data_IF_400925709856
#
_entry.id   IF_400925709856
#
_cell.length_a   1.000
_cell.length_b   1.000
_cell.length_c   1.000
_cell.angle_alpha   90.00
_cell.angle_beta   90.00
_cell.angle_gamma   90.00
#
_symmetry.space_group_name_H-M   'P 1'
#
loop_
_entity.id
_entity.type
_entity.pdbx_description
1 polymer ?
#
# COMPACT_ATOMS: atom_id res chain seq x y z
N UNK A 1 4.33 -26.94 -0.17
CA UNK A 1 3.08 -26.43 -0.66
C UNK A 1 2.23 -26.22 0.83
N UNK A 2 2.07 -25.30 1.65
CA UNK A 2 1.51 -25.50 2.75
C UNK A 2 0.31 -25.38 2.80
N UNK A 3 -0.62 -25.67 4.06
CA UNK A 3 -1.80 -25.59 4.21
C UNK A 3 -2.40 -24.04 4.15
N UNK A 4 -1.52 -23.00 4.03
CA UNK A 4 -1.96 -21.78 3.67
C UNK A 4 -1.89 -21.36 2.41
N UNK A 5 -1.63 -22.14 1.51
CA UNK A 5 -1.62 -22.22 0.31
C UNK A 5 -3.25 -22.88 -0.31
N UNK A 6 -3.41 -23.94 0.80
CA UNK A 6 -5.25 -24.70 0.00
C UNK A 6 -6.25 -23.58 0.51
N UNK A 7 -5.68 -23.46 1.87
CA UNK A 7 -6.98 -22.27 2.31
C UNK A 7 -6.84 -20.97 1.73
N UNK A 8 -5.97 -20.47 1.33
CA UNK A 8 -6.33 -19.21 -0.15
C UNK A 8 -6.76 -19.12 -1.20
N UNK A 9 -6.26 -20.62 -1.41
CA UNK A 9 -7.25 -20.97 -2.55
C UNK A 9 -8.93 -21.08 -2.63
N UNK A 10 -9.35 -21.74 -1.66
CA UNK A 10 -10.37 -21.84 -1.14
C UNK A 10 -10.95 -20.86 -0.86
N UNK A 11 -10.07 -19.55 -0.13
CA UNK A 11 -11.15 -18.29 -0.16
C UNK A 11 -11.62 -17.14 -1.53
N UNK A 12 -10.09 -17.83 -2.11
CA UNK A 12 -10.21 -16.80 -3.58
C UNK A 12 -11.38 -17.64 -4.37
N UNK A 13 -11.38 -19.11 -4.30
CA UNK A 13 -13.24 -19.79 -4.88
C UNK A 13 -13.94 -19.28 -4.95
N UNK A 14 -14.61 -19.80 -3.11
CA UNK A 14 -15.35 -19.19 -2.44
C UNK A 14 -15.71 -17.77 -2.86
N UNK A 15 -14.94 -16.63 -2.71
CA UNK A 15 -15.26 -15.33 -3.29
C UNK A 15 -15.92 -15.07 -4.58
N UNK A 16 -15.19 -15.76 -5.54
CA UNK A 16 -15.29 -15.37 -7.40
C UNK A 16 -16.38 -16.15 -7.47
N UNK A 17 -17.13 -17.25 -6.76
CA UNK A 17 -18.31 -18.18 -6.93
C UNK A 17 -19.18 -17.09 -6.05
N UNK A 18 -18.92 -16.33 -5.50
CA UNK A 18 -20.25 -15.51 -4.55
C UNK A 18 -20.43 -14.00 -5.51
N UNK A 19 -19.04 -13.76 -5.65
CA UNK A 19 -19.35 -12.44 -6.42
C UNK A 19 -18.77 -12.07 -7.76
N UNK A 20 -19.01 -13.15 -8.33
CA UNK A 20 -19.03 -13.10 -9.80
C UNK A 20 -18.03 -11.71 -10.41
N UNK A 21 -16.87 -11.81 -10.25
CA UNK A 21 -16.00 -10.43 -10.14
C UNK A 21 -14.87 -11.09 -11.56
N UNK A 22 -14.37 -9.77 -12.35
CA UNK A 22 -13.30 -10.30 -13.13
C UNK A 22 -11.91 -10.26 -12.56
N UNK A 23 -11.50 -9.36 -11.83
CA UNK A 23 -9.93 -9.20 -11.44
C UNK A 23 -10.12 -9.33 -9.83
N UNK A 24 -9.12 -9.71 -8.83
CA UNK A 24 -9.42 -9.50 -7.28
C UNK A 24 -8.15 -9.33 -7.15
N UNK A 25 -7.73 -8.57 -5.68
CA UNK A 25 -6.29 -8.54 -4.90
C UNK A 25 -6.84 -8.76 -3.61
N UNK A 26 -6.19 -9.64 -2.82
CA UNK A 26 -5.75 -9.39 -1.53
C UNK A 26 -4.76 -8.64 -0.37
N UNK A 27 -5.03 -9.33 0.93
CA UNK A 27 -4.29 -8.22 2.31
C UNK A 27 -2.80 -8.92 2.19
N UNK A 28 -2.12 -7.92 2.19
CA UNK A 28 -0.82 -8.59 2.73
C UNK A 28 -0.64 -8.41 4.12
N UNK A 29 0.19 -9.62 4.90
CA UNK A 29 0.88 -9.78 6.12
C UNK A 29 1.95 -9.75 6.54
N UNK A 30 2.36 -8.82 7.87
CA UNK A 30 3.68 -9.20 8.20
C UNK A 30 3.71 -10.67 8.52
N UNK A 31 4.96 -11.77 9.15
CA UNK A 31 5.09 -12.44 9.57
C UNK A 31 5.72 -12.80 10.72
N UNK A 32 5.16 -13.40 11.70
CA UNK A 32 6.02 -13.25 12.95
C UNK A 32 7.79 -13.64 13.35
N UNK A 33 8.06 -14.44 12.57
CA UNK A 33 9.79 -14.21 11.80
C UNK A 33 10.12 -12.98 11.42
N UNK A 34 9.46 -12.03 11.13
CA UNK A 34 10.22 -10.54 10.82
C UNK A 34 11.44 -10.21 11.58
N UNK A 35 12.56 -9.90 11.07
CA UNK A 35 13.07 -8.87 12.04
C UNK A 35 12.74 -7.66 12.57
N UNK A 36 13.21 -6.70 13.63
CA UNK A 36 12.50 -5.86 14.00
C UNK A 36 11.83 -4.38 12.84
N UNK A 37 13.52 -4.46 12.21
CA UNK A 37 13.25 -3.79 10.75
C UNK A 37 12.40 -3.91 9.75
N UNK A 38 12.03 -5.28 9.85
CA UNK A 38 10.96 -5.33 8.88
C UNK A 38 9.22 -5.10 9.57
N UNK A 39 9.64 -5.69 10.36
CA UNK A 39 8.12 -5.23 11.39
C UNK A 39 7.86 -3.56 11.28
N UNK A 40 8.72 -2.64 11.25
CA UNK A 40 9.05 -1.28 11.50
C UNK A 40 8.38 -0.85 10.19
N UNK A 41 8.87 -1.11 9.07
CA UNK A 41 8.69 -1.25 7.77
C UNK A 41 7.47 -1.31 7.65
N UNK A 42 6.89 -2.75 7.98
CA UNK A 42 5.10 -2.80 8.03
C UNK A 42 3.88 -2.00 8.54
N UNK A 43 4.46 -2.00 9.68
CA UNK A 43 3.86 -1.08 10.55
C UNK A 43 3.83 0.56 9.67
N UNK A 44 5.14 1.12 9.29
CA UNK A 44 5.71 2.59 8.64
C UNK A 44 4.32 2.10 6.95
N UNK A 45 4.14 1.02 6.37
CA UNK A 45 3.39 1.33 5.36
C UNK A 45 1.82 1.11 5.79
N UNK A 46 1.44 0.35 6.82
CA UNK A 46 -0.20 0.16 7.15
C UNK A 46 -0.37 1.11 8.02
N UNK A 47 -0.24 1.59 9.29
CA UNK A 47 -0.63 2.44 9.91
C UNK A 47 -1.27 3.46 9.80
N UNK A 48 -2.66 3.87 9.85
CA UNK A 48 -3.28 5.14 9.69
C UNK A 48 -2.61 6.32 10.11
N UNK A 49 -1.58 6.18 11.05
CA UNK A 49 -0.97 7.63 11.31
C UNK A 49 0.24 7.69 10.42
N UNK A 50 0.88 7.23 9.61
CA UNK A 50 2.01 7.37 8.77
C UNK A 50 1.49 7.04 7.32
N UNK A 51 0.71 5.98 7.03
CA UNK A 51 0.22 6.04 5.30
C UNK A 51 -1.57 6.40 5.07
N UNK A 52 -2.23 6.94 6.20
CA UNK A 52 -3.60 6.78 6.09
C UNK A 52 -4.13 5.52 6.20
N UNK A 53 -3.85 4.53 6.23
CA UNK A 53 -4.03 2.58 6.05
C UNK A 53 -4.11 2.62 4.79
N UNK A 54 -3.44 3.34 3.65
CA UNK A 54 -3.81 2.71 2.08
C UNK A 54 -3.34 1.22 1.89
N UNK A 55 -2.32 0.56 2.78
CA UNK A 55 -2.10 -0.91 2.75
C UNK A 55 -2.73 -1.51 3.81
N UNK A 56 -3.56 -2.71 4.07
CA UNK A 56 -3.46 -3.53 4.62
C UNK A 56 -4.64 -3.40 5.34
N UNK A 57 -5.54 -2.13 5.07
CA UNK A 57 -6.92 -2.04 5.66
C UNK A 57 -7.89 -1.85 5.21
N UNK A 58 -9.13 -2.57 6.23
CA UNK A 58 -10.68 -3.00 5.38
C UNK A 58 -11.07 -1.36 4.55
N UNK A 59 -10.41 -0.60 5.18
CA UNK A 59 -10.75 1.46 4.72
C UNK A 59 -9.70 1.54 4.24
N UNK A 60 -9.75 2.10 3.04
CA UNK A 60 -9.11 2.36 2.31
C UNK A 60 -9.91 4.13 1.68
N UNK A 61 -8.65 5.23 2.02
CA UNK A 61 -8.97 6.28 1.49
C UNK A 61 -8.83 6.77 0.16
N UNK A 62 -8.56 5.70 -0.66
CA UNK A 62 -8.79 5.71 -2.33
C UNK A 62 -9.06 4.51 -2.84
N UNK A 63 -9.51 3.97 -4.08
CA UNK A 63 -9.82 3.25 -4.74
C UNK A 63 -8.50 2.08 -4.42
N UNK A 64 -9.28 0.76 -4.57
CA UNK A 64 -8.25 -0.55 -3.97
C UNK A 64 -7.60 -0.91 -5.28
N UNK A 65 -6.59 -0.60 -5.20
CA UNK A 65 -5.33 -1.42 -6.66
C UNK A 65 -4.79 -2.26 -6.46
N UNK A 66 -5.18 -3.42 -7.29
CA UNK A 66 -4.56 -4.93 -6.91
C UNK A 66 -3.28 -4.84 -6.90
N UNK A 67 -2.15 -5.61 -6.13
CA UNK A 67 -0.71 -5.87 -6.19
C UNK A 67 -0.13 -6.90 -6.67
N UNK A 68 0.60 -6.37 -7.45
CA UNK A 68 1.42 -7.98 -8.76
C UNK A 68 1.51 -9.30 -7.72
N UNK A 69 2.15 -9.07 -6.90
CA UNK A 69 2.21 -10.09 -5.54
C UNK A 69 0.87 -10.66 -5.19
N UNK A 70 -0.35 -10.28 -5.10
CA UNK A 70 -1.05 -11.24 -4.72
C UNK A 70 -2.62 -10.38 -5.26
N UNK A 71 -2.20 -10.05 -7.10
CA UNK A 71 -3.63 -9.95 -7.61
C UNK A 71 -3.84 -11.46 -8.09
N UNK A 72 -4.95 -11.43 -8.79
CA UNK A 72 -5.81 -12.66 -9.78
C UNK A 72 -6.58 -11.49 -10.57
N UNK A 73 -6.44 -12.60 -11.65
CA UNK A 73 -7.73 -11.75 -12.72
C UNK A 73 -8.13 -13.45 -13.83
N UNK A 74 -9.30 -13.44 -14.61
CA UNK A 74 -10.08 -13.34 -15.47
C UNK A 74 -8.01 -13.66 -16.91
N UNK A 75 -8.14 -14.60 -16.98
CA UNK A 75 -7.37 -15.17 -18.75
C UNK A 75 -7.68 -13.78 -19.70
N UNK A 76 -9.02 -14.20 -19.99
CA UNK A 76 -9.50 -13.42 -20.89
C UNK A 76 -9.47 -11.63 -20.90
N UNK A 77 -9.39 -10.47 -19.24
CA UNK A 77 -9.07 -9.84 -19.08
C UNK A 77 -7.45 -9.37 -19.37
N UNK A 78 -6.98 -10.25 -18.96
CA UNK A 78 -5.64 -10.17 -19.27
C UNK A 78 -5.25 -10.27 -20.47
N UNK A 79 -5.72 -10.94 -21.52
CA UNK A 79 -5.14 -10.68 -23.04
C UNK A 79 -5.77 -9.52 -23.56
N UNK A 80 -7.42 -9.60 -23.41
CA UNK A 80 -8.17 -8.25 -24.06
C UNK A 80 -7.32 -7.09 -23.71
N UNK A 81 -6.20 -7.05 -22.31
CA UNK A 81 -5.80 -5.30 -21.74
C UNK A 81 -4.34 -5.64 -22.24
N UNK A 82 -4.16 -6.58 -22.86
CA UNK A 82 -2.51 -6.72 -23.51
C UNK A 82 -1.66 -7.04 -22.14
N UNK A 83 -1.80 -7.39 -20.91
CA UNK A 83 -1.09 -8.00 -20.07
C UNK A 83 -0.54 -6.38 -19.16
N UNK A 84 0.41 -7.14 -18.34
CA UNK A 84 1.16 -5.90 -17.72
C UNK A 84 2.50 -5.09 -19.12
N UNK A 85 1.54 -3.21 -18.54
CA UNK A 85 3.46 -2.80 -19.01
C UNK A 85 4.52 -2.88 -18.87
N UNK A 86 5.45 -2.32 -19.96
CA UNK A 86 6.72 -2.46 -19.63
C UNK A 86 7.54 -1.17 -18.52
N UNK A 87 6.50 -0.56 -17.78
CA UNK A 87 6.59 0.33 -16.83
C UNK A 87 7.58 -0.73 -15.58
N UNK A 88 8.77 -0.26 -15.32
CA UNK A 88 9.65 -1.13 -13.78
C UNK A 88 9.39 -0.82 -12.74
N UNK A 89 8.24 0.43 -12.23
CA UNK A 89 7.65 0.22 -11.13
C UNK A 89 6.04 0.95 -11.50
N UNK A 90 5.50 0.70 -10.92
CA UNK A 90 3.73 1.06 -10.23
C UNK A 90 2.96 0.24 -11.90
N UNK A 91 3.60 -0.66 -12.38
CA UNK A 91 3.12 -1.58 -13.40
C UNK A 91 1.76 -2.18 -12.91
N UNK A 92 1.81 -2.95 -11.67
CA UNK A 92 0.15 -2.98 -11.31
C UNK A 92 -0.75 -1.90 -11.12
N UNK A 93 0.05 -0.94 -10.49
CA UNK A 93 -0.92 -0.24 -10.58
C UNK A 93 -2.12 0.67 -12.62
N UNK A 94 -0.94 0.67 -13.09
CA UNK A 94 -1.30 0.86 -14.74
C UNK A 94 -1.81 -0.25 -14.88
N UNK A 95 -1.73 -1.33 -14.73
CA UNK A 95 -2.72 -2.27 -14.83
C UNK A 95 -4.47 -2.72 -14.52
N UNK A 96 -3.71 -2.35 -13.19
CA UNK A 96 -5.45 -1.48 -12.34
C UNK A 96 -6.37 -0.95 -13.11
N UNK A 97 -5.63 0.15 -13.51
CA UNK A 97 -6.36 1.62 -13.95
C UNK A 97 -7.20 1.10 -15.02
N UNK A 98 -6.36 0.15 -16.52
CA UNK A 98 -6.64 -0.38 -17.43
C UNK A 98 -7.95 -1.39 -17.08
N UNK A 99 -7.79 -2.21 -16.33
CA UNK A 99 -9.25 -2.84 -15.77
C UNK A 99 -10.18 -2.27 -15.09
N UNK A 100 -9.91 -1.20 -14.63
CA UNK A 100 -11.60 -0.36 -14.47
C UNK A 100 -11.75 0.66 -15.41
N UNK A 101 -11.09 1.56 -16.37
CA UNK A 101 -11.36 1.99 -17.57
C UNK A 101 -12.05 1.10 -18.43
N UNK A 102 -11.87 -0.14 -18.70
CA UNK A 102 -12.45 -0.92 -19.39
C UNK A 102 -13.93 -1.75 -18.60
N UNK A 103 -13.88 -1.21 -17.16
CA UNK A 103 -15.50 -1.79 -17.11
C UNK A 103 -15.76 -2.94 -15.81
N UNK A 104 -14.20 -3.70 -16.10
CA UNK A 104 -14.25 -4.87 -15.51
C UNK A 104 -14.04 -4.52 -14.00
N UNK A 105 -15.01 -5.49 -13.58
CA UNK A 105 -15.11 -5.47 -12.19
C UNK A 105 -14.03 -6.46 -11.18
N UNK A 106 -13.23 -5.37 -10.33
CA UNK A 106 -11.90 -5.50 -9.56
C UNK A 106 -12.56 -5.61 -8.22
N UNK A 107 -12.27 -6.65 -7.37
CA UNK A 107 -12.67 -6.82 -5.47
C UNK A 107 -11.39 -7.23 -5.11
N UNK A 108 -11.16 -6.21 -3.96
CA UNK A 108 -11.09 -6.42 -2.15
C UNK A 108 -10.95 -8.06 -1.96
N UNK A 109 -10.46 -9.11 -1.57
CA UNK A 109 -10.57 -10.32 -1.32
C UNK A 109 -9.99 -10.30 0.31
N UNK A 110 -10.20 -10.29 1.50
CA UNK A 110 -9.78 -10.00 2.69
C UNK A 110 -9.00 -11.16 3.21
N UNK A 111 -9.73 -12.93 2.59
CA UNK A 111 -9.38 -14.18 3.04
C UNK A 111 -7.93 -14.25 2.46
N UNK A 112 -7.89 -13.65 0.84
CA UNK A 112 -7.19 -14.01 -0.08
C UNK A 112 -5.54 -13.61 0.41
N UNK A 113 -5.32 -13.34 1.62
CA UNK A 113 -3.84 -13.14 2.45
C UNK A 113 -2.62 -13.75 2.13
N UNK A 114 -1.61 -12.94 1.92
CA UNK A 114 -0.29 -12.93 1.61
C UNK A 114 0.54 -12.60 2.59
N UNK A 115 1.75 -13.31 3.54
CA UNK A 115 3.30 -13.03 4.03
C UNK A 115 3.99 -12.28 2.96
N UNK A 116 4.07 -11.32 2.76
CA UNK A 116 4.60 -10.56 1.90
C UNK A 116 5.99 -9.72 2.82
N UNK A 117 6.82 -10.50 2.19
CA UNK A 117 8.77 -9.86 2.81
C UNK A 117 8.92 -8.49 3.21
N UNK A 118 8.81 -7.98 3.96
CA UNK A 118 9.49 -6.40 3.96
C UNK A 118 11.03 -5.94 3.68
N UNK A 119 11.35 -5.03 3.60
CA UNK A 119 12.44 -4.26 2.90
C UNK A 119 13.59 -4.91 4.47
N UNK A 120 14.57 -5.70 4.53
CA UNK A 120 15.61 -5.81 5.34
C UNK A 120 16.36 -4.79 5.84
N UNK A 121 16.17 -3.57 5.54
CA UNK A 121 17.00 -2.50 5.77
C UNK A 121 16.61 -1.02 5.40
N UNK A 122 16.90 0.22 5.64
CA UNK A 122 16.20 1.37 5.80
C UNK A 122 16.56 1.84 4.23
N UNK A 123 17.69 1.51 3.53
CA UNK A 123 18.05 1.98 2.24
C UNK A 123 17.05 1.38 1.05
N UNK A 124 17.21 -0.02 1.63
CA UNK A 124 16.45 -0.64 0.84
C UNK A 124 14.58 0.14 0.66
N UNK A 125 14.65 0.31 2.27
CA UNK A 125 12.94 1.06 2.21
C UNK A 125 13.12 2.32 1.68
N UNK A 126 14.18 3.17 1.56
CA UNK A 126 14.16 4.39 1.29
C UNK A 126 14.09 4.44 -0.44
N UNK A 127 14.91 3.66 -1.27
CA UNK A 127 14.30 3.24 -2.33
C UNK A 127 13.24 3.10 -2.76
N UNK A 128 12.88 1.79 -2.00
CA UNK A 128 11.09 1.55 -2.34
C UNK A 128 10.37 2.57 -2.42
N UNK A 129 10.26 3.79 -1.35
CA UNK A 129 9.72 4.69 -1.46
C UNK A 129 9.69 5.77 -2.48
N UNK A 130 11.24 5.90 -2.76
CA UNK A 130 11.63 6.80 -3.54
C UNK A 130 10.89 6.43 -5.42
N UNK A 131 11.15 4.77 -5.53
CA UNK A 131 10.40 4.24 -6.92
C UNK A 131 9.25 4.42 -6.86
N UNK A 132 8.59 4.20 -5.65
CA UNK A 132 6.97 4.35 -5.72
C UNK A 132 6.57 5.68 -6.06
N UNK A 133 7.10 6.84 -5.59
CA UNK A 133 6.76 8.47 -5.94
C UNK A 133 7.29 8.83 -7.18
N UNK A 134 8.43 7.95 -7.97
CA UNK A 134 8.92 8.12 -9.10
C UNK A 134 7.51 7.54 -10.25
N UNK A 135 7.29 6.41 -10.17
CA UNK A 135 5.73 5.76 -10.58
C UNK A 135 4.76 6.54 -10.32
N UNK A 136 4.72 7.11 -9.60
CA UNK A 136 3.09 7.85 -9.51
C UNK A 136 3.45 9.21 -10.20
N UNK A 137 4.48 9.50 -10.45
CA UNK A 137 4.56 10.78 -11.88
C UNK A 137 4.12 10.28 -12.92
N UNK A 138 5.01 9.27 -13.38
CA UNK A 138 4.96 8.38 -14.52
C UNK A 138 3.31 8.22 -14.80
N UNK A 139 2.67 7.41 -13.72
CA UNK A 139 1.08 7.31 -13.53
C UNK A 139 0.73 8.16 -14.27
N UNK A 140 0.88 10.05 -13.33
CA UNK A 140 0.03 10.77 -13.87
C UNK A 140 0.35 11.49 -14.69
N UNK A 141 1.12 11.31 -15.85
CA UNK A 141 1.46 11.86 -16.75
C UNK A 141 0.56 10.84 -17.87
N UNK A 142 0.40 9.43 -17.79
CA UNK A 142 -0.10 8.60 -18.14
C UNK A 142 -1.67 8.95 -18.23
N UNK A 143 -2.13 8.73 -16.98
CA UNK A 143 -3.64 9.42 -16.39
C UNK A 143 -3.54 10.56 -15.31
N UNK A 144 -3.54 11.61 -15.86
CA UNK A 144 -4.12 12.35 -14.83
C UNK A 144 -4.42 12.46 -14.17
N UNK A 145 -5.98 12.10 -14.16
CA UNK A 145 -7.20 12.02 -13.22
C UNK A 145 -6.76 10.83 -12.10
N UNK A 146 -5.63 9.98 -12.17
CA UNK A 146 -5.21 8.83 -11.07
C UNK A 146 -4.32 9.64 -9.69
N UNK A 147 -3.65 11.11 -10.23
CA UNK A 147 -3.04 11.54 -9.01
C UNK A 147 -4.77 12.19 -8.41
N UNK A 148 -4.45 11.58 -7.17
CA UNK A 148 -5.17 12.31 -6.14
C UNK A 148 -4.68 13.50 -5.01
N UNK A 149 -5.63 14.16 -4.35
CA UNK A 149 -5.11 14.94 -3.01
C UNK A 149 -3.96 14.21 -2.06
N UNK A 150 -4.96 12.91 -1.71
CA UNK A 150 -3.73 12.11 -1.00
C UNK A 150 -2.65 11.48 -1.24
N UNK A 151 -2.03 11.51 -2.13
CA UNK A 151 -1.01 11.38 -3.05
C UNK A 151 -0.17 12.73 -2.30
N UNK A 152 -0.19 13.63 -2.30
CA UNK A 152 0.40 14.52 -1.92
C UNK A 152 1.12 14.75 -0.41
N UNK A 153 -0.28 13.99 0.60
CA UNK A 153 0.27 13.73 2.04
C UNK A 153 1.56 13.37 2.06
N UNK A 154 2.57 12.76 1.47
CA UNK A 154 3.99 12.59 2.29
C UNK A 154 4.69 13.61 2.03
N UNK A 155 4.61 14.56 0.74
CA UNK A 155 5.39 16.16 0.53
C UNK A 155 5.01 16.90 1.68
N UNK A 156 3.67 16.92 1.96
CA UNK A 156 3.08 18.14 2.74
C UNK A 156 3.60 17.93 4.16
N UNK A 157 3.49 16.56 4.09
CA UNK A 157 4.51 15.87 6.18
C UNK A 157 5.69 16.04 6.11
N UNK A 158 6.40 16.29 4.66
CA UNK A 158 7.73 16.55 4.82
C UNK A 158 7.92 18.27 5.04
N UNK A 159 7.06 19.28 4.37
CA UNK A 159 7.37 20.57 4.52
C UNK A 159 6.95 20.81 5.58
N UNK A 160 5.87 20.35 6.50
CA UNK A 160 5.57 20.91 7.43
C UNK A 160 6.47 20.66 8.43
N UNK A 161 6.81 19.18 8.49
CA UNK A 161 8.04 18.99 9.37
C UNK A 161 9.39 19.58 9.61
N UNK A 162 9.44 20.14 8.69
CA UNK A 162 10.57 21.54 7.84
C UNK A 162 10.49 22.65 8.74
N UNK A 163 9.00 22.78 8.55
CA UNK A 163 8.15 23.93 9.13
C UNK A 163 8.51 24.07 10.98
N UNK A 164 7.75 22.87 11.49
CA UNK A 164 8.11 22.85 12.61
C UNK A 164 9.52 22.84 12.85
N UNK A 165 10.42 21.91 12.25
CA UNK A 165 11.92 22.32 13.11
C UNK A 165 12.54 23.64 13.14
N UNK A 166 12.27 24.22 11.97
CA UNK A 166 12.26 25.63 11.67
C UNK A 166 12.00 26.58 12.67
N UNK A 167 10.90 26.26 13.00
CA UNK A 167 9.61 27.31 14.45
C UNK A 167 9.98 26.94 14.97
N UNK A 168 10.63 25.95 15.66
CA UNK A 168 11.47 24.87 16.96
C UNK A 168 12.59 26.19 17.56
N UNK A 169 13.55 26.49 16.67
CA UNK A 169 14.71 27.46 16.88
C UNK A 169 14.07 28.68 17.19
N UNK A 170 13.28 29.36 16.95
CA UNK A 170 12.84 30.55 17.65
C UNK A 170 11.26 30.57 18.62
N UNK A 171 10.37 29.16 18.88
CA UNK A 171 10.16 28.96 19.69
C UNK A 171 9.71 27.05 20.26
N UNK A 172 10.72 27.25 21.49
CA UNK A 172 10.70 26.14 21.94
C UNK A 172 9.89 25.52 22.09
N UNK A 173 8.38 25.96 22.49
CA UNK A 173 7.19 25.28 22.95
C UNK A 173 6.77 24.65 21.75
N UNK A 174 7.04 24.78 20.61
CA UNK A 174 6.76 23.53 18.86
C UNK A 174 7.66 22.70 18.94
N UNK A 175 8.23 22.42 19.77
CA UNK A 175 9.36 21.08 20.07
C UNK A 175 7.99 19.67 20.62
N UNK A 176 7.09 20.29 21.38
CA UNK A 176 5.84 19.56 21.93
C UNK A 176 5.22 19.22 20.74
N UNK A 177 4.82 19.92 19.51
CA UNK A 177 4.14 19.01 18.56
C UNK A 177 5.07 18.05 18.20
N UNK A 178 6.28 17.64 17.80
CA UNK A 178 6.61 16.64 17.93
C UNK A 178 7.23 15.29 18.05
N UNK A 179 7.31 16.10 19.96
CA UNK A 179 7.18 14.83 20.90
C UNK A 179 5.64 14.06 20.81
N UNK A 180 4.73 15.10 20.79
CA UNK A 180 3.25 14.67 21.36
C UNK A 180 2.93 13.21 19.38
N UNK A 181 2.92 14.20 18.56
CA UNK A 181 3.58 12.98 17.06
C UNK A 181 4.12 11.90 17.42
N UNK A 182 5.40 12.26 18.01
CA UNK A 182 6.42 10.65 18.08
C UNK A 182 5.48 9.90 19.33
N UNK A 183 5.00 10.57 20.69
CA UNK A 183 4.09 9.69 21.47
C UNK A 183 2.76 8.76 20.95
N UNK A 184 2.65 9.24 19.97
CA UNK A 184 1.19 9.04 19.24
C UNK A 184 1.50 7.80 18.29
N UNK A 185 2.50 7.99 17.36
CA UNK A 185 3.26 6.59 17.21
C UNK A 185 2.92 5.72 17.45
N UNK A 186 4.17 5.89 18.91
CA UNK A 186 4.50 4.67 19.53
C UNK A 186 3.86 4.02 20.07
N UNK A 187 2.47 5.22 20.65
CA UNK A 187 1.80 4.56 21.40
C UNK A 187 0.48 3.49 20.71
N UNK A 188 0.49 3.93 19.31
CA UNK A 188 -0.30 3.40 18.23
C UNK A 188 0.65 2.09 17.49
N UNK A 189 1.86 2.18 17.74
CA UNK A 189 2.96 0.79 17.16
C UNK A 189 2.80 -0.47 18.77
N UNK A 190 2.72 -0.08 19.85
CA UNK A 190 2.93 -0.91 21.14
C UNK A 190 1.44 -1.35 21.10
N UNK A 191 -0.01 -1.05 20.75
CA UNK A 191 -1.05 -1.34 20.79
C UNK A 191 -0.88 -2.20 19.23
N UNK A 192 -0.73 -2.24 18.51
CA UNK A 192 -0.80 -2.96 17.25
C UNK A 192 0.30 -4.22 17.02
N UNK A 193 1.00 -4.35 18.46
CA UNK A 193 2.31 -5.49 18.13
C UNK A 193 1.83 -6.15 19.58
N UNK A 194 0.94 -5.83 20.01
CA UNK A 194 -0.21 -7.00 20.98
C UNK A 194 -0.89 -8.15 20.01
#
# INVERSE_FOLDING_TARGET
RGLGDVYKRQQVHESLMRYKVDAFGGADRAHSSFSAIQKAVNYSMTSFFTTGGIRGSRRHLDTFYPRSFNMGMRKEVYEALGGFSDMRYGEDIDFSIRIFAAGYKCRYFPGAWVYHKRRTNFVQFFRQVWHSGYARIILYQKYPESLKWVHCLPALFVVGLLGVCISAFFVPKVWGLLLFYISLIFFDALVRNK
#
